data_IF_218491494288
#
_entry.id   IF_218491494288
#
_cell.length_a   1.000
_cell.length_b   1.000
_cell.length_c   1.000
_cell.angle_alpha   90.00
_cell.angle_beta   90.00
_cell.angle_gamma   90.00
#
_symmetry.space_group_name_H-M   'P 1'
#
loop_
_entity.id
_entity.type
_entity.pdbx_description
1 polymer ?
#
# COMPACT_ATOMS: atom_id res chain seq x y z
N UNK A 1 -13.57 -8.66 10.25
CA UNK A 1 -13.34 -8.83 8.65
C UNK A 1 -14.36 -9.22 7.37
N UNK A 2 -13.65 -8.70 6.76
CA UNK A 2 -14.59 -8.94 5.67
C UNK A 2 -15.12 -10.72 5.17
N UNK A 3 -16.52 -10.46 4.81
CA UNK A 3 -16.81 -12.38 4.48
C UNK A 3 -16.74 -12.44 3.37
N UNK A 4 -16.80 -13.84 2.51
CA UNK A 4 -16.67 -14.12 0.85
C UNK A 4 -17.04 -13.25 0.09
N UNK A 5 -16.32 -12.58 -1.05
CA UNK A 5 -16.21 -11.55 -2.08
C UNK A 5 -16.63 -12.60 -3.32
N UNK A 6 -17.71 -12.64 -3.95
CA UNK A 6 -17.86 -12.44 -5.31
C UNK A 6 -17.38 -12.32 -6.24
N UNK A 7 -16.64 -12.78 -7.09
CA UNK A 7 -16.33 -11.96 -8.59
C UNK A 7 -14.80 -11.84 -8.21
N UNK A 8 -14.03 -11.44 -9.17
CA UNK A 8 -12.39 -11.32 -9.17
C UNK A 8 -12.10 -10.37 -8.45
N UNK A 9 -11.43 -11.01 -7.48
CA UNK A 9 -10.60 -10.28 -6.40
C UNK A 9 -9.44 -9.98 -6.75
N UNK A 10 -8.65 -9.09 -7.94
CA UNK A 10 -7.88 -8.87 -7.83
C UNK A 10 -6.85 -7.96 -7.15
N UNK A 11 -5.86 -8.24 -6.72
CA UNK A 11 -5.21 -7.83 -5.83
C UNK A 11 -4.26 -7.06 -6.72
N UNK A 12 -2.98 -7.94 -7.15
CA UNK A 12 -1.48 -7.90 -7.36
C UNK A 12 -1.41 -9.15 -8.08
N UNK A 13 -0.04 -8.80 -8.86
CA UNK A 13 0.12 -9.94 -9.59
C UNK A 13 2.23 -10.86 -8.52
N UNK A 14 2.34 -11.83 -9.18
CA UNK A 14 2.82 -12.51 -9.09
C UNK A 14 3.51 -13.20 -7.70
N UNK A 15 2.53 -12.98 -6.51
CA UNK A 15 2.68 -13.28 -5.34
C UNK A 15 1.37 -14.02 -4.75
N UNK A 16 0.46 -14.02 -5.77
CA UNK A 16 -1.01 -14.79 -5.19
C UNK A 16 -1.00 -16.06 -6.35
N UNK A 17 -2.25 -16.42 -6.50
CA UNK A 17 -2.82 -17.20 -6.90
C UNK A 17 -2.56 -16.37 -9.16
N UNK A 18 -2.45 -17.44 -10.07
CA UNK A 18 -2.28 -17.00 -11.53
C UNK A 18 -3.18 -15.84 -11.61
N UNK A 19 -4.24 -15.70 -11.20
CA UNK A 19 -4.78 -14.43 -11.33
C UNK A 19 -4.95 -13.20 -10.13
N UNK A 20 -4.00 -13.36 -9.76
CA UNK A 20 -3.67 -12.01 -8.65
C UNK A 20 -4.89 -12.08 -7.35
N UNK A 21 -5.31 -13.06 -7.45
CA UNK A 21 -6.53 -13.34 -5.76
C UNK A 21 -5.78 -13.38 -5.14
N UNK A 22 -5.45 -12.52 -3.92
CA UNK A 22 -5.07 -12.46 -2.72
C UNK A 22 -5.35 -13.23 -1.85
N UNK A 23 -5.04 -14.68 -0.85
CA UNK A 23 -5.27 -15.22 -0.05
C UNK A 23 -6.77 -15.03 0.56
N UNK A 24 -7.56 -15.84 1.45
CA UNK A 24 -8.78 -15.31 1.55
C UNK A 24 -9.99 -14.40 1.09
N UNK A 25 -9.74 -14.19 0.08
CA UNK A 25 -10.69 -13.41 -1.04
C UNK A 25 -11.83 -14.05 -0.96
N UNK A 26 -11.90 -15.28 -1.69
CA UNK A 26 -12.94 -15.94 -2.06
C UNK A 26 -13.80 -16.67 -1.07
N UNK A 27 -13.35 -16.81 0.02
CA UNK A 27 -13.52 -17.74 1.25
C UNK A 27 -13.54 -17.10 2.47
N UNK A 28 -12.97 -15.49 2.72
CA UNK A 28 -13.36 -14.72 3.45
C UNK A 28 -12.23 -14.37 4.24
N UNK A 29 -12.30 -13.45 5.28
CA UNK A 29 -11.03 -12.98 5.53
C UNK A 29 -9.88 -12.22 5.20
N UNK A 30 -9.77 -11.96 3.71
CA UNK A 30 -8.08 -11.43 3.72
C UNK A 30 -8.01 -10.51 4.65
N UNK A 31 -6.87 -10.48 5.02
CA UNK A 31 -6.61 -9.46 5.54
C UNK A 31 -6.50 -8.52 4.95
N UNK A 32 -5.96 -8.14 3.31
CA UNK A 32 -5.14 -7.25 2.37
C UNK A 32 -6.64 -6.62 1.85
N UNK A 33 -7.59 -7.43 1.52
CA UNK A 33 -8.85 -6.66 0.81
C UNK A 33 -9.59 -5.89 2.21
N UNK A 34 -9.75 -6.67 3.74
CA UNK A 34 -10.56 -5.65 4.68
C UNK A 34 -9.76 -4.73 4.75
N UNK A 35 -8.55 -4.59 4.92
CA UNK A 35 -7.83 -3.60 5.22
C UNK A 35 -7.94 -2.05 3.55
N UNK A 36 -7.73 -3.03 3.04
CA UNK A 36 -8.25 -2.01 1.51
C UNK A 36 -9.64 -1.56 1.64
N UNK A 37 -10.74 -2.11 2.35
CA UNK A 37 -12.08 -1.51 2.21
C UNK A 37 -11.81 -0.83 3.47
N UNK A 38 -11.52 -0.66 4.48
CA UNK A 38 -11.29 0.18 5.67
C UNK A 38 -10.23 1.58 5.15
N UNK A 39 -9.53 1.48 4.57
CA UNK A 39 -8.82 2.14 4.15
C UNK A 39 -9.82 3.38 3.10
N UNK A 40 -10.50 2.71 2.19
CA UNK A 40 -11.70 2.96 1.25
C UNK A 40 -12.64 3.79 1.79
N UNK A 41 -13.37 2.80 2.99
CA UNK A 41 -14.09 3.61 3.89
C UNK A 41 -13.24 5.19 4.70
N UNK A 42 -12.35 5.26 5.50
CA UNK A 42 -11.69 6.49 5.68
C UNK A 42 -11.71 7.90 4.84
N UNK A 43 -11.39 7.34 3.46
CA UNK A 43 -11.66 8.38 1.83
C UNK A 43 -12.67 8.67 2.07
N UNK A 44 -13.65 7.64 1.98
CA UNK A 44 -15.42 8.10 1.77
C UNK A 44 -15.82 8.52 2.83
N UNK A 45 -15.41 8.85 4.09
CA UNK A 45 -15.85 9.63 5.01
C UNK A 45 -15.45 10.80 4.85
N UNK A 46 -14.12 11.15 4.41
CA UNK A 46 -13.47 13.05 4.48
C UNK A 46 -14.53 13.43 3.11
N UNK A 47 -15.04 12.39 2.06
CA UNK A 47 -15.86 12.81 1.37
C UNK A 47 -17.03 13.32 1.36
N UNK A 48 -17.60 12.75 2.36
CA UNK A 48 -18.63 12.72 2.68
C UNK A 48 -19.13 14.21 3.86
N UNK A 49 -17.64 14.53 4.52
CA UNK A 49 -17.45 15.59 5.22
C UNK A 49 -17.47 16.37 4.32
N UNK A 50 -17.06 16.40 3.36
CA UNK A 50 -16.45 17.78 2.38
C UNK A 50 -17.84 17.93 1.62
N UNK A 51 -19.02 17.20 1.55
CA UNK A 51 -20.15 17.26 1.06
C UNK A 51 -21.26 17.37 2.27
N UNK A 52 -21.18 17.82 3.34
CA UNK A 52 -22.11 18.01 4.44
C UNK A 52 -23.05 17.23 4.75
N UNK A 53 -22.37 15.83 5.07
CA UNK A 53 -22.74 14.71 5.02
C UNK A 53 -22.56 13.72 6.79
N UNK A 54 -22.00 14.66 7.54
CA UNK A 54 -21.36 14.19 8.66
C UNK A 54 -21.71 12.71 9.13
N UNK A 55 -22.59 12.66 9.28
CA UNK A 55 -23.02 10.82 9.87
C UNK A 55 -23.25 9.88 8.81
N UNK A 56 -23.09 10.07 7.71
CA UNK A 56 -22.83 9.12 7.19
C UNK A 56 -20.86 8.82 7.20
N UNK A 57 -20.52 10.00 7.55
CA UNK A 57 -18.82 9.92 7.17
C UNK A 57 -18.90 9.36 9.08
N UNK A 58 -19.36 9.92 10.00
CA UNK A 58 -19.34 8.68 11.30
C UNK A 58 -19.45 7.47 11.52
N UNK A 59 -20.27 6.98 10.04
CA UNK A 59 -20.92 5.20 10.03
C UNK A 59 -19.60 4.91 9.44
N UNK A 60 -18.97 5.47 8.13
CA UNK A 60 -17.52 5.12 7.70
C UNK A 60 -16.75 4.81 8.72
N UNK A 61 -16.67 5.88 9.23
CA UNK A 61 -15.23 6.02 10.05
C UNK A 61 -15.14 4.61 11.25
N UNK A 62 -16.42 4.28 11.74
CA UNK A 62 -17.02 3.31 12.59
C UNK A 62 -16.34 2.11 12.55
N UNK A 63 -16.98 1.63 10.80
CA UNK A 63 -16.92 0.72 10.27
C UNK A 63 -15.19 0.11 9.84
N UNK A 64 -14.44 1.22 9.50
CA UNK A 64 -13.17 0.89 9.16
C UNK A 64 -12.31 0.97 10.37
N UNK A 65 -12.86 1.30 11.59
CA UNK A 65 -12.45 1.35 12.34
C UNK A 65 -12.55 -0.30 13.20
N UNK A 66 -13.90 -0.81 13.17
CA UNK A 66 -13.70 -1.40 13.36
C UNK A 66 -13.24 -2.81 12.53
N UNK A 67 -13.07 -2.77 11.25
CA UNK A 67 -12.64 -4.17 10.21
C UNK A 67 -10.96 -3.60 10.54
N UNK A 68 -10.10 -2.80 11.18
CA UNK A 68 -9.05 -2.73 11.45
C UNK A 68 -9.25 -3.31 12.93
N UNK A 69 -9.42 -3.01 13.69
CA UNK A 69 -9.41 -3.89 14.94
C UNK A 69 -9.39 -5.36 14.95
N UNK A 70 -10.23 -5.51 14.19
CA UNK A 70 -10.68 -7.02 13.98
C UNK A 70 -9.73 -7.69 13.03
N UNK A 71 -9.39 -7.28 12.09
CA UNK A 71 -8.40 -7.61 11.33
C UNK A 71 -6.89 -7.39 11.84
N UNK A 72 -6.45 -7.04 12.99
CA UNK A 72 -5.27 -6.69 13.56
C UNK A 72 -5.30 -7.90 14.41
N UNK A 73 -6.41 -7.62 15.36
CA UNK A 73 -7.19 -8.81 16.25
C UNK A 73 -6.94 -10.46 15.95
N UNK A 74 -6.72 -11.04 14.50
CA UNK A 74 -7.00 -12.18 13.71
C UNK A 74 -5.66 -12.52 13.22
N UNK A 75 -4.79 -11.46 12.65
CA UNK A 75 -4.45 -11.34 11.67
C UNK A 75 -2.37 -10.81 12.01
N UNK A 76 -2.62 -10.06 12.80
CA UNK A 76 -1.49 -9.61 13.70
C UNK A 76 -0.68 -10.95 14.64
N UNK A 77 0.52 -10.93 14.05
CA UNK A 77 1.14 -12.05 14.73
C UNK A 77 2.47 -11.10 15.56
N UNK A 78 2.68 -10.92 16.94
CA UNK A 78 3.41 -10.77 17.89
C UNK A 78 4.79 -10.73 17.83
N UNK A 79 4.91 -11.90 17.64
CA UNK A 79 6.36 -12.61 17.17
C UNK A 79 7.02 -12.40 16.04
N UNK A 80 6.41 -11.72 14.96
CA UNK A 80 7.29 -11.62 13.85
C UNK A 80 6.51 -10.01 13.77
N UNK A 81 6.13 -9.15 14.53
CA UNK A 81 5.65 -8.17 14.36
C UNK A 81 4.53 -7.63 12.47
N UNK A 82 4.21 -8.35 11.96
CA UNK A 82 3.92 -8.33 10.85
C UNK A 82 2.21 -8.78 10.58
N UNK A 83 1.61 -8.30 9.72
CA UNK A 83 0.23 -8.56 9.27
C UNK A 83 0.30 -9.93 8.45
N UNK A 84 -0.35 -11.24 8.97
CA UNK A 84 -0.65 -12.16 7.81
C UNK A 84 -1.51 -11.80 6.84
N UNK A 85 -1.60 -12.36 6.24
CA UNK A 85 -2.59 -12.72 4.93
C UNK A 85 -4.26 -12.58 5.03
N UNK A 86 -4.14 -13.62 5.93
CA UNK A 86 -5.53 -14.52 6.38
C UNK A 86 -5.35 -14.82 8.23
N UNK A 87 -6.18 -15.26 8.92
CA UNK A 87 -6.13 -15.38 10.42
C UNK A 87 -5.39 -16.77 10.52
N UNK A 88 -5.32 -17.12 9.86
CA UNK A 88 -4.45 -18.89 9.54
C UNK A 88 -2.99 -18.53 10.40
N UNK A 89 -2.47 -17.36 9.71
CA UNK A 89 -1.27 -16.77 10.49
C UNK A 89 -0.42 -17.71 9.53
N UNK A 90 -1.21 -18.49 8.11
CA UNK A 90 0.33 -19.12 7.30
C UNK A 90 1.44 -18.59 6.46
N UNK A 91 0.97 -17.69 5.56
CA UNK A 91 1.41 -16.92 4.73
C UNK A 91 1.24 -14.73 5.35
N UNK A 92 2.83 -14.34 4.51
CA UNK A 92 2.52 -13.12 5.01
C UNK A 92 2.81 -12.15 3.81
N UNK A 93 2.69 -11.35 3.32
CA UNK A 93 2.93 -10.04 2.24
C UNK A 93 3.26 -9.02 2.92
N UNK A 94 4.01 -8.11 1.55
CA UNK A 94 4.12 -6.62 1.40
C UNK A 94 2.81 -5.79 1.32
N UNK A 95 1.87 -6.33 1.34
CA UNK A 95 0.60 -5.99 0.67
C UNK A 95 -0.11 -5.44 1.87
N UNK A 96 -0.52 -6.88 2.54
CA UNK A 96 -0.80 -6.82 4.14
C UNK A 96 -0.30 -5.55 5.28
N UNK A 97 0.73 -5.64 5.37
CA UNK A 97 1.53 -4.76 6.04
C UNK A 97 1.82 -3.35 5.37
N UNK A 98 1.47 -3.35 3.99
CA UNK A 98 1.09 -1.59 3.22
C UNK A 98 -0.24 -1.30 3.76
N UNK A 99 -1.56 -2.43 3.75
CA UNK A 99 -2.54 -1.48 3.66
C UNK A 99 -3.09 -1.48 5.53
N UNK A 100 -2.69 -2.15 5.90
CA UNK A 100 -2.52 -1.64 7.76
C UNK A 100 -1.74 -0.72 7.92
N UNK A 101 -1.16 -0.14 7.49
CA UNK A 101 -0.50 1.24 7.42
C UNK A 101 -1.08 2.06 6.89
N UNK A 102 -2.01 2.25 5.55
CA UNK A 102 -2.70 3.01 5.08
C UNK A 102 -3.91 3.45 5.66
N UNK A 103 -4.63 2.22 6.21
CA UNK A 103 -6.06 1.93 6.89
C UNK A 103 -6.05 2.47 8.03
N UNK A 104 -4.76 3.07 8.48
CA UNK A 104 -4.68 3.49 9.77
C UNK A 104 -4.88 2.35 11.05
N UNK A 105 -4.87 1.10 10.60
CA UNK A 105 -4.61 -0.24 11.69
C UNK A 105 -3.70 -0.56 12.76
N UNK A 106 -2.60 0.39 12.34
CA UNK A 106 -1.72 0.42 13.25
C UNK A 106 -1.22 1.68 13.81
N UNK A 107 -0.29 1.71 14.97
CA UNK A 107 0.17 3.07 15.41
C UNK A 107 1.45 2.97 14.49
N UNK A 108 1.82 4.69 14.81
CA UNK A 108 2.82 5.26 14.00
C UNK A 108 4.15 4.21 14.19
N UNK A 109 4.33 3.79 15.59
CA UNK A 109 5.52 3.08 16.15
C UNK A 109 5.86 1.16 15.92
N UNK A 110 4.18 0.75 15.34
CA UNK A 110 4.50 0.00 14.69
C UNK A 110 4.33 -0.12 13.34
N UNK A 111 3.50 0.94 12.82
CA UNK A 111 3.89 0.89 11.17
C UNK A 111 5.09 1.12 10.75
N UNK A 112 6.20 1.79 11.51
CA UNK A 112 7.92 2.00 11.65
C UNK A 112 8.28 0.54 11.60
N UNK A 113 7.97 0.02 12.60
CA UNK A 113 8.81 -1.13 12.59
C UNK A 113 8.27 -2.23 11.56
N UNK A 114 7.11 -2.15 11.31
CA UNK A 114 6.19 -3.24 10.32
C UNK A 114 7.20 -2.72 8.58
N UNK A 115 7.07 -1.91 8.82
CA UNK A 115 7.66 -0.93 7.11
C UNK A 115 9.21 -1.28 7.01
N UNK A 116 9.65 -1.37 8.00
CA UNK A 116 11.19 -2.11 8.04
C UNK A 116 11.18 -3.09 7.85
N UNK A 117 10.77 -4.62 8.46
CA UNK A 117 10.30 -5.73 8.03
C UNK A 117 10.26 -6.32 6.93
N UNK A 118 8.99 -5.60 6.29
CA UNK A 118 8.30 -5.83 5.29
C UNK A 118 9.34 -5.54 3.94
N UNK A 119 10.41 -4.78 4.01
CA UNK A 119 11.28 -4.25 2.60
C UNK A 119 12.27 -5.08 2.92
N UNK A 120 12.89 -5.68 4.22
CA UNK A 120 13.95 -6.06 4.00
C UNK A 120 13.53 -7.96 4.61
N UNK A 121 12.64 -8.23 4.66
CA UNK A 121 12.37 -9.94 4.77
C UNK A 121 12.16 -10.79 3.74
N UNK A 122 12.86 -11.18 2.93
CA UNK A 122 12.73 -11.68 1.69
C UNK A 122 12.12 -13.48 1.88
N UNK A 123 11.30 -13.41 2.58
CA UNK A 123 10.29 -14.50 3.01
C UNK A 123 9.04 -14.49 2.76
N UNK A 124 8.79 -13.40 2.62
CA UNK A 124 7.02 -12.77 2.35
C UNK A 124 7.21 -12.56 0.86
N UNK A 125 5.36 -12.38 0.48
CA UNK A 125 5.08 -12.20 -0.98
C UNK A 125 5.57 -10.48 -0.82
N UNK A 126 6.02 -10.34 -2.56
CA UNK A 126 6.90 -8.73 -2.64
C UNK A 126 6.11 -8.34 -3.66
N UNK A 127 5.47 -7.00 -3.14
CA UNK A 127 4.74 -5.67 -4.46
C UNK A 127 5.04 -6.18 -5.59
N UNK A 128 4.24 -6.08 -6.91
CA UNK A 128 5.17 -5.73 -8.16
C UNK A 128 4.79 -4.38 -8.32
N UNK A 129 5.01 -3.75 -9.81
CA UNK A 129 4.98 -2.30 -10.37
C UNK A 129 3.57 -1.47 -10.01
N UNK A 130 2.55 -2.31 -10.20
CA UNK A 130 1.55 -1.78 -9.62
C UNK A 130 1.17 -0.73 -8.33
N UNK A 131 1.89 -2.27 -7.00
CA UNK A 131 1.82 -2.01 -5.80
C UNK A 131 2.62 -1.17 -5.44
N UNK A 132 4.07 -1.02 -6.20
CA UNK A 132 5.31 -0.17 -5.46
C UNK A 132 4.26 1.78 -5.16
N UNK A 133 3.73 1.90 -5.85
CA UNK A 133 2.84 3.52 -5.41
C UNK A 133 2.18 3.08 -3.92
N UNK A 134 1.70 1.91 -3.46
CA UNK A 134 1.03 2.19 -2.16
C UNK A 134 2.09 1.61 -1.51
N UNK A 135 3.32 1.14 -1.44
CA UNK A 135 4.13 1.02 -0.71
C UNK A 135 4.96 2.11 -0.26
N UNK A 136 4.70 2.91 -1.53
CA UNK A 136 5.87 4.53 -1.17
C UNK A 136 4.45 5.40 -0.22
N UNK A 137 3.57 5.01 -0.84
CA UNK A 137 2.70 5.92 0.31
C UNK A 137 2.42 5.49 1.54
N UNK A 138 2.54 3.99 1.97
CA UNK A 138 2.80 3.85 3.39
C UNK A 138 3.90 4.38 3.67
N UNK A 139 4.91 4.39 3.48
CA UNK A 139 6.87 4.72 3.37
C UNK A 139 6.51 6.15 4.31
N UNK A 140 5.98 6.69 3.26
CA UNK A 140 5.62 8.12 3.96
C UNK A 140 4.20 8.57 4.89
N UNK A 141 3.33 7.49 5.04
CA UNK A 141 2.49 7.50 6.24
C UNK A 141 2.97 7.63 8.08
N UNK A 142 4.21 6.01 7.29
CA UNK A 142 5.28 5.58 8.50
C UNK A 142 5.83 6.57 8.54
N UNK A 143 6.44 8.01 8.18
CA UNK A 143 7.41 8.89 8.20
C UNK A 143 8.91 8.33 7.97
N UNK A 144 8.83 7.60 6.85
CA UNK A 144 10.35 7.01 6.20
C UNK A 144 10.10 6.75 4.44
N UNK A 145 9.92 8.51 4.07
CA UNK A 145 9.77 8.59 3.08
C UNK A 145 11.17 8.65 2.60
N UNK A 146 12.31 8.58 3.28
CA UNK A 146 13.47 8.53 2.49
C UNK A 146 14.15 7.19 2.55
N UNK A 147 13.75 6.03 2.41
CA UNK A 147 13.57 5.04 1.81
C UNK A 147 13.61 4.95 0.51
N UNK A 148 12.22 5.19 0.24
CA UNK A 148 11.81 5.60 -1.06
C UNK A 148 12.83 5.23 -2.34
N UNK A 149 13.71 6.05 -2.03
CA UNK A 149 14.78 6.09 -3.17
C UNK A 149 15.84 5.15 -3.46
N UNK A 150 15.87 3.92 -2.53
CA UNK A 150 16.73 2.65 -2.71
C UNK A 150 15.41 1.96 -3.12
N UNK A 151 14.15 1.83 -3.09
CA UNK A 151 13.32 0.97 -3.55
C UNK A 151 12.84 1.23 -4.88
N UNK A 152 13.34 2.30 -5.63
CA UNK A 152 13.75 2.39 -7.17
C UNK A 152 14.14 1.52 -7.93
N UNK A 153 15.02 -0.23 -7.01
CA UNK A 153 15.84 -0.77 -7.84
C UNK A 153 15.27 -1.63 -8.86
N UNK A 154 13.69 -1.72 -8.96
CA UNK A 154 13.10 -2.41 -10.53
C UNK A 154 12.98 -1.50 -11.33
N UNK A 155 12.83 -0.37 -11.39
CA UNK A 155 13.23 0.61 -12.28
C UNK A 155 14.46 0.83 -13.23
N UNK A 156 15.19 0.73 -12.06
CA UNK A 156 17.01 0.36 -12.49
C UNK A 156 17.43 -0.93 -13.59
N UNK A 157 16.16 -1.67 -12.82
CA UNK A 157 16.19 -2.88 -13.54
C UNK A 157 15.51 -3.35 -15.22
N UNK A 158 14.47 -2.68 -15.35
CA UNK A 158 14.06 -2.20 -16.68
C UNK A 158 15.04 -1.54 -18.03
N UNK A 159 15.54 -0.34 -16.68
CA UNK A 159 16.79 0.04 -17.62
C UNK A 159 17.79 -0.32 -18.03
N UNK A 160 18.29 -1.55 -17.09
CA UNK A 160 19.29 -2.50 -17.92
C UNK A 160 19.01 -3.47 -18.51
N UNK A 161 17.80 -3.53 -18.97
CA UNK A 161 17.09 -4.34 -19.52
C UNK A 161 17.25 -4.38 -20.79
N UNK A 162 16.76 -2.38 -21.46
CA UNK A 162 17.43 -1.51 -22.36
C UNK A 162 15.56 -0.73 -22.50
N UNK A 163 14.63 -1.70 -21.54
CA UNK A 163 13.33 -0.61 -21.79
C UNK A 163 13.52 0.72 -21.60
N UNK A 164 12.37 1.27 -22.67
CA UNK A 164 12.53 2.68 -22.75
C UNK A 164 11.09 3.46 -22.64
N UNK A 165 10.17 2.32 -21.94
CA UNK A 165 8.99 2.12 -21.02
C UNK A 165 8.66 1.73 -19.82
N UNK A 166 8.13 1.61 -18.90
CA UNK A 166 7.44 0.84 -17.70
C UNK A 166 7.12 -0.32 -17.88
N UNK A 167 7.70 -1.60 -17.55
CA UNK A 167 6.76 -2.84 -17.66
C UNK A 167 5.52 -3.06 -17.09
N UNK A 168 4.62 -4.03 -17.16
CA UNK A 168 3.19 -4.18 -16.25
C UNK A 168 3.52 -5.09 -15.27
N UNK A 169 4.42 -6.01 -15.04
CA UNK A 169 4.63 -6.82 -13.76
C UNK A 169 6.25 -7.06 -14.19
N UNK A 170 6.53 -7.51 -13.17
CA UNK A 170 8.01 -8.70 -13.05
C UNK A 170 8.03 -10.07 -14.52
N UNK A 171 9.38 -9.95 -14.82
CA UNK A 171 9.27 -10.94 -16.20
C UNK A 171 8.52 -12.51 -15.58
N UNK A 172 8.06 -13.14 -16.38
CA UNK A 172 7.45 -12.96 -17.77
C UNK A 172 6.71 -12.12 -18.06
N UNK A 173 6.68 -10.88 -18.69
CA UNK A 173 5.90 -9.91 -18.91
C UNK A 173 4.92 -9.60 -20.12
N UNK A 174 3.89 -9.66 -20.26
CA UNK A 174 2.78 -9.38 -21.11
C UNK A 174 3.34 -8.22 -22.33
N UNK A 175 2.99 -7.16 -21.16
CA UNK A 175 3.40 -5.67 -21.42
C UNK A 175 4.36 -4.62 -21.13
N UNK A 176 5.37 -4.62 -22.05
CA UNK A 176 6.72 -3.52 -21.40
C UNK A 176 6.23 -1.98 -21.54
N UNK A 177 5.21 -1.65 -21.40
CA UNK A 177 4.91 -0.29 -21.12
C UNK A 177 3.50 0.10 -20.88
N UNK A 178 3.31 0.01 -19.60
CA UNK A 178 2.34 0.11 -18.56
C UNK A 178 2.02 1.02 -17.75
N UNK A 179 1.09 2.16 -17.67
CA UNK A 179 1.07 3.38 -16.85
C UNK A 179 0.98 3.07 -15.55
N UNK A 180 0.31 1.95 -15.04
CA UNK A 180 0.47 1.91 -13.76
C UNK A 180 2.06 1.54 -13.02
N UNK A 181 3.11 1.58 -14.10
CA UNK A 181 4.37 1.21 -13.59
C UNK A 181 5.28 2.50 -13.40
N UNK A 182 4.68 3.65 -14.28
CA UNK A 182 4.95 5.22 -13.86
C UNK A 182 4.81 5.88 -12.49
N UNK A 183 4.75 5.03 -11.58
CA UNK A 183 4.90 5.72 -9.67
C UNK A 183 6.32 6.66 -10.16
N UNK A 184 6.91 6.79 -10.79
CA UNK A 184 8.64 7.09 -10.23
C UNK A 184 8.70 8.54 -10.87
N UNK A 185 7.41 8.87 -12.29
CA UNK A 185 7.24 10.26 -12.11
C UNK A 185 6.31 11.36 -11.64
N UNK A 186 5.69 10.38 -10.62
CA UNK A 186 4.97 11.31 -9.79
C UNK A 186 5.68 11.37 -8.57
N UNK A 187 6.25 9.93 -7.83
CA UNK A 187 7.27 9.80 -6.45
C UNK A 187 8.62 11.02 -6.85
N UNK A 188 8.86 11.42 -8.02
CA UNK A 188 10.19 12.22 -7.76
C UNK A 188 9.31 13.45 -7.51
N UNK A 189 8.36 14.40 -7.98
CA UNK A 189 7.90 15.38 -7.08
C UNK A 189 7.43 15.15 -6.27
N UNK A 190 6.43 13.98 -5.79
CA UNK A 190 5.64 14.26 -4.66
C UNK A 190 6.01 13.32 -3.02
N UNK A 191 7.49 12.99 -3.97
CA UNK A 191 8.38 12.21 -2.72
C UNK A 191 9.07 12.61 -2.41
N UNK A 192 10.52 13.11 -3.44
CA UNK A 192 11.72 13.46 -3.49
C UNK A 192 11.75 14.79 -2.88
N UNK A 193 11.31 15.30 -3.55
CA UNK A 193 10.99 16.89 -3.72
C UNK A 193 10.24 17.29 -2.26
N UNK A 194 9.29 15.84 -2.63
CA UNK A 194 8.42 16.80 -1.02
C UNK A 194 7.08 17.39 -1.47
N UNK A 195 6.62 17.55 -2.79
CA UNK A 195 5.89 18.79 -3.31
C UNK A 195 4.58 18.45 -3.28
N UNK A 196 3.15 18.63 -2.29
CA UNK A 196 2.25 18.08 -2.18
C UNK A 196 0.98 19.28 -2.27
N UNK A 197 -0.14 18.89 -2.22
CA UNK A 197 -1.28 19.56 -2.16
C UNK A 197 -1.47 19.41 -0.49
N UNK A 198 -1.39 20.82 -0.09
CA UNK A 198 -2.08 20.27 1.63
C UNK A 198 -3.39 20.29 1.82
N UNK A 199 -4.25 21.48 0.94
CA UNK A 199 -5.76 21.74 0.77
C UNK A 199 -5.66 21.16 -0.15
N UNK A 200 -7.54 21.32 -1.06
CA UNK A 200 -7.95 21.00 -1.92
C UNK A 200 -7.47 21.99 -3.29
N UNK A 201 -7.18 21.42 -4.16
CA UNK A 201 -6.55 22.70 -5.34
C UNK A 201 -5.73 23.66 -5.64
N UNK A 202 -4.21 22.83 -4.57
CA UNK A 202 -2.93 23.42 -4.07
C UNK A 202 -3.27 24.50 -3.61
N UNK A 203 -4.40 25.25 -2.71
CA UNK A 203 -4.46 26.55 -1.73
C UNK A 203 -3.54 26.31 -0.78
N UNK A 204 -2.74 25.63 -0.64
CA UNK A 204 -2.03 25.26 0.01
C UNK A 204 -0.72 24.65 -0.05
N UNK A 205 0.06 24.99 0.15
CA UNK A 205 1.16 23.78 -0.70
C UNK A 205 2.45 23.12 0.84
N UNK A 206 2.02 21.79 0.87
CA UNK A 206 3.24 21.11 1.53
C UNK A 206 4.77 20.65 1.12
N UNK A 207 5.39 21.38 1.81
CA UNK A 207 7.00 21.22 1.41
C UNK A 207 7.45 20.39 2.05
N UNK A 208 7.82 19.00 1.67
CA UNK A 208 8.32 17.80 2.96
C UNK A 208 9.43 16.55 2.40
N UNK A 209 10.51 16.88 1.23
CA UNK A 209 11.43 16.87 0.96
C UNK A 209 11.91 14.97 1.53
N UNK A 210 12.30 14.15 0.75
CA UNK A 210 12.47 13.01 1.52
C UNK A 210 13.62 12.82 0.31
N UNK A 211 14.95 13.43 0.80
CA UNK A 211 16.32 12.90 -0.38
C UNK A 211 16.82 11.41 -0.26
N UNK A 212 16.12 10.78 0.82
CA UNK A 212 16.91 9.65 1.02
C UNK A 212 18.48 9.35 0.77
N UNK A 213 19.40 8.95 -0.32
CA UNK A 213 20.87 8.79 -0.51
C UNK A 213 21.49 10.41 -1.26
N UNK A 214 20.53 10.71 -1.98
CA UNK A 214 20.66 11.93 -2.59
C UNK A 214 20.74 13.21 -2.10
N UNK A 215 22.04 13.72 -2.62
CA UNK A 215 22.60 14.75 -1.63
C UNK A 215 22.20 16.38 -2.51
N UNK A 216 21.51 16.32 -3.57
CA UNK A 216 20.84 17.18 -4.31
C UNK A 216 19.91 17.04 -4.87
N UNK A 217 18.66 18.04 -5.95
CA UNK A 217 17.91 17.83 -6.73
C UNK A 217 17.90 18.62 -7.95
#
# INVERSE_FOLDING_TARGET
MLGPLTWWNFVDWDNFNDWGTAPGADQGNSSIITLQYAYTLNQAAELFRAFDHPAQADDQEMLALELNDHTYWYCYNQTNGLIADTPEKLTYSQHAGIWAVLSRGVTLQEAQIMMRKILNDKSIGKVTFFYRFYLTQALKKAEMGDLYYQELGPWRAMLKMGLTTFAEKPEPTRSDCHAWSASPDYDFLATICGIMPETPGFKTVLIKPSLGKLNEV
#
